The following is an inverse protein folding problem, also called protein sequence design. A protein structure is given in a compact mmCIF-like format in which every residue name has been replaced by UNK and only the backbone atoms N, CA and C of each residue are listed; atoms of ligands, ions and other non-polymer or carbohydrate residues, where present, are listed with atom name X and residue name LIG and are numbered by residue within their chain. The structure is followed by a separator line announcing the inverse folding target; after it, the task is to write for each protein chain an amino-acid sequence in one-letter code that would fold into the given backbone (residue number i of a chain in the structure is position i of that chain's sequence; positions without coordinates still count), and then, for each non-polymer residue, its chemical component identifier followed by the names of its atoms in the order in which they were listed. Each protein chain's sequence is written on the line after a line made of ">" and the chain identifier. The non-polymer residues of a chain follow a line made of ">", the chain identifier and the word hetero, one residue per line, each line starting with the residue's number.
data_IF_510772279128
#
_entry.id   IF_510772279128
#
_cell.length_a   1.000
_cell.length_b   1.000
_cell.length_c   1.000
_cell.angle_alpha   90.00
_cell.angle_beta   90.00
_cell.angle_gamma   90.00
#
_symmetry.space_group_name_H-M   'P 1'
#
loop_
_entity.id
_entity.type
_entity.pdbx_description
1 polymer ?
#
# COMPACT_ATOMS: atom_id res chain seq x y z
N UNK A 1 5.37 9.30 -2.86
CA UNK A 1 4.12 8.43 -2.24
C UNK A 1 4.57 8.99 -1.09
N UNK A 2 3.84 9.46 0.19
CA UNK A 2 4.63 9.78 1.25
C UNK A 2 5.04 8.58 1.92
N UNK A 3 4.59 7.18 1.98
CA UNK A 3 4.79 5.70 3.04
C UNK A 3 6.33 5.31 1.75
N UNK A 4 6.08 5.71 0.48
CA UNK A 4 7.62 5.37 0.24
C UNK A 4 8.69 6.23 0.07
N UNK A 5 8.70 7.68 0.38
CA UNK A 5 9.67 8.18 1.17
C UNK A 5 9.84 8.37 2.58
N UNK A 6 8.90 8.01 3.57
CA UNK A 6 8.69 7.65 5.11
C UNK A 6 9.88 6.40 4.93
N UNK A 7 9.51 5.53 4.10
CA UNK A 7 10.57 4.11 4.39
C UNK A 7 11.50 4.40 3.57
N UNK A 8 12.21 4.97 2.64
CA UNK A 8 13.34 5.08 1.71
C UNK A 8 14.51 6.10 2.94
N UNK A 9 13.43 7.10 3.21
CA UNK A 9 14.33 8.23 4.04
C UNK A 9 15.25 7.49 5.19
N UNK A 10 14.31 6.65 6.02
CA UNK A 10 14.83 5.76 6.92
C UNK A 10 15.84 4.13 6.74
N UNK A 11 16.58 4.59 5.46
CA UNK A 11 17.27 3.56 4.57
C UNK A 11 16.47 2.29 4.59
N UNK A 12 15.21 1.82 4.28
CA UNK A 12 14.62 0.94 3.78
C UNK A 12 13.93 0.77 2.29
N UNK A 13 13.58 -0.13 1.94
CA UNK A 13 14.05 -0.51 0.09
C UNK A 13 11.96 -1.02 0.15
N UNK A 14 11.14 0.29 -0.25
CA UNK A 14 9.54 -0.23 -0.57
C UNK A 14 9.75 -0.45 -2.03
N UNK A 15 8.69 -1.75 -2.04
CA UNK A 15 8.54 -2.70 -3.20
C UNK A 15 6.99 -2.13 -3.14
N UNK A 16 6.30 -1.45 -4.28
CA UNK A 16 5.24 -1.65 -4.52
C UNK A 16 4.59 -2.74 -5.81
N UNK A 17 3.95 -3.41 -5.77
CA UNK A 17 3.15 -4.38 -6.38
C UNK A 17 2.06 -4.23 -6.63
N UNK A 18 1.38 -5.51 -7.33
CA UNK A 18 0.28 -5.44 -7.71
C UNK A 18 -0.52 -5.78 -6.32
N UNK A 19 -2.21 -5.38 -6.09
CA UNK A 19 -2.74 -5.71 -5.03
C UNK A 19 -3.20 -6.88 -5.36
N UNK A 20 -3.72 -8.07 -4.31
CA UNK A 20 -3.68 -9.08 -3.96
C UNK A 20 -3.02 -10.23 -2.82
N UNK A 21 -3.24 -10.62 -1.48
CA UNK A 21 -2.77 -11.12 -0.83
C UNK A 21 -1.98 -12.38 -1.52
N UNK A 22 -2.00 -13.13 -2.19
CA UNK A 22 -1.04 -13.75 -3.22
C UNK A 22 -0.14 -13.22 -3.92
N UNK A 23 -0.57 -12.36 -4.96
CA UNK A 23 0.77 -11.48 -5.50
C UNK A 23 1.11 -10.80 -4.80
N UNK A 24 1.29 -10.31 -3.63
CA UNK A 24 2.28 -9.68 -2.01
C UNK A 24 2.98 -11.03 -1.69
N UNK A 25 2.19 -12.23 -1.54
CA UNK A 25 3.62 -12.82 -0.81
C UNK A 25 4.25 -13.82 -2.39
N UNK A 26 3.89 -14.07 -3.37
CA UNK A 26 4.73 -14.46 -4.57
C UNK A 26 5.98 -13.38 -4.76
N UNK A 27 5.38 -12.31 -4.78
CA UNK A 27 6.69 -11.26 -5.06
C UNK A 27 7.43 -11.16 -4.02
N UNK A 28 6.85 -11.55 -2.74
CA UNK A 28 8.29 -11.47 -1.60
C UNK A 28 9.04 -13.09 -1.57
N UNK A 29 8.94 -13.68 -1.57
CA UNK A 29 9.40 -14.90 -2.25
C UNK A 29 10.14 -14.91 -3.21
N UNK A 30 9.71 -14.30 -4.65
CA UNK A 30 10.60 -13.96 -5.77
C UNK A 30 12.04 -13.11 -5.11
N UNK A 31 11.46 -11.98 -4.99
CA UNK A 31 12.46 -11.16 -3.73
C UNK A 31 13.81 -11.91 -2.93
N UNK A 32 12.95 -12.74 -1.72
CA UNK A 32 14.12 -13.58 -0.96
C UNK A 32 14.65 -14.12 -2.02
N UNK A 33 14.57 -14.98 -2.59
CA UNK A 33 14.87 -15.89 -3.83
C UNK A 33 16.51 -15.35 -4.74
N UNK A 34 15.78 -13.85 -5.04
CA UNK A 34 16.73 -12.99 -5.82
C UNK A 34 17.94 -12.22 -4.80
N UNK A 35 17.98 -12.48 -3.65
CA UNK A 35 18.78 -12.00 -2.16
C UNK A 35 18.19 -11.18 -1.84
N UNK A 36 17.30 -10.39 -2.51
CA UNK A 36 16.68 -8.72 -1.39
C UNK A 36 15.61 -9.61 -0.45
N UNK A 37 16.20 -9.24 1.05
CA UNK A 37 15.16 -9.69 2.04
C UNK A 37 14.28 -8.94 2.17
N UNK A 38 13.04 -9.67 2.30
CA UNK A 38 11.51 -8.98 2.73
C UNK A 38 11.38 -9.27 3.99
N UNK A 39 11.16 -8.17 4.98
CA UNK A 39 10.96 -8.42 6.36
C UNK A 39 9.44 -8.01 6.53
N UNK A 40 8.82 -7.42 6.33
CA UNK A 40 7.09 -7.53 5.91
C UNK A 40 6.75 -7.05 4.42
N UNK A 41 5.63 -7.64 4.49
CA UNK A 41 4.66 -7.57 2.97
C UNK A 41 3.29 -7.42 3.34
N UNK A 42 2.38 -6.37 3.21
CA UNK A 42 1.24 -6.07 2.78
C UNK A 42 0.47 -6.18 2.13
N UNK A 43 -0.85 -5.46 1.90
CA UNK A 43 -1.67 -4.78 1.30
C UNK A 43 -2.86 -4.30 1.94
N UNK A 44 -3.44 -3.23 1.30
CA UNK A 44 -4.63 -2.66 1.72
C UNK A 44 -5.24 -3.84 1.38
N UNK A 45 -5.94 -4.60 2.27
CA UNK A 45 -6.82 -5.48 2.27
C UNK A 45 -7.95 -5.33 3.69
N UNK A 46 -9.31 -4.67 2.91
CA UNK A 46 -10.27 -5.11 4.22
C UNK A 46 -10.29 -6.27 4.79
N UNK A 47 -10.22 -6.33 5.87
CA UNK A 47 -9.70 -7.94 7.01
C UNK A 47 -10.07 -9.13 6.06
N UNK A 48 -9.36 -9.59 5.49
CA UNK A 48 -9.23 -11.42 5.23
C UNK A 48 -9.45 -11.94 6.35
N UNK A 49 -10.54 -12.84 6.79
CA UNK A 49 -10.24 -13.30 8.35
C UNK A 49 -9.93 -14.91 8.02
N UNK A 50 -8.99 -15.11 7.13
CA UNK A 50 -8.04 -16.46 6.92
C UNK A 50 -6.87 -16.43 6.41
N UNK A 51 -5.85 -16.09 7.90
CA UNK A 51 -5.02 -17.06 8.08
C UNK A 51 -4.12 -16.13 9.22
N UNK A 52 -4.94 -16.72 10.87
CA UNK A 52 -4.94 -16.41 12.51
C UNK A 52 -3.11 -16.10 12.81
N UNK A 53 -2.22 -15.65 11.89
CA UNK A 53 -0.94 -15.45 12.47
C UNK A 53 -0.46 -14.16 12.46
N UNK A 54 -0.62 -13.47 11.40
CA UNK A 54 0.08 -12.28 11.16
C UNK A 54 -0.28 -11.20 11.91
N UNK A 55 -1.63 -10.76 11.82
CA UNK A 55 -2.17 -9.75 12.58
C UNK A 55 -2.14 -9.59 14.01
N UNK A 56 -1.95 -10.66 14.83
CA UNK A 56 -1.93 -10.91 16.10
C UNK A 56 -0.47 -10.80 16.13
N UNK A 57 0.34 -11.09 15.74
CA UNK A 57 1.90 -11.29 15.75
C UNK A 57 2.47 -9.75 15.24
N UNK A 58 1.26 -8.69 14.53
CA UNK A 58 1.43 -7.22 14.29
C UNK A 58 1.92 -6.46 15.63
N UNK A 59 0.26 -6.84 16.08
CA UNK A 59 -0.03 -6.39 17.51
C UNK A 59 0.94 -6.79 18.81
N UNK A 60 1.12 -8.07 18.51
CA UNK A 60 2.14 -7.89 19.74
C UNK A 60 3.81 -7.33 19.33
N UNK A 61 3.75 -6.85 18.47
CA UNK A 61 5.07 -6.49 17.62
C UNK A 61 4.86 -4.82 18.29
N UNK A 62 3.83 -4.23 18.55
CA UNK A 62 3.51 -2.67 18.36
C UNK A 62 3.51 -3.12 19.85
N UNK A 63 2.85 -3.95 20.79
CA UNK A 63 2.81 -3.72 22.03
C UNK A 63 4.19 -4.02 22.84
N UNK A 64 4.86 -4.85 22.17
CA UNK A 64 6.74 -5.19 22.62
C UNK A 64 7.55 -3.78 22.49
N UNK A 65 6.95 -3.08 20.82
CA UNK A 65 7.60 -1.68 21.02
C UNK A 65 7.21 -0.73 21.90
N UNK A 66 6.18 -0.40 22.05
CA UNK A 66 5.31 0.07 23.15
C UNK A 66 5.83 0.40 24.27
N UNK A 67 5.98 -1.02 25.21
CA UNK A 67 6.59 -1.43 26.21
C UNK A 67 8.01 -0.93 26.27
N UNK A 68 8.72 -0.88 25.51
CA UNK A 68 10.52 -0.83 25.35
C UNK A 68 10.69 0.61 25.24
N UNK A 69 10.01 1.25 24.33
CA UNK A 69 9.85 2.75 24.47
C UNK A 69 9.40 3.58 25.97
N UNK A 70 8.51 2.55 26.58
CA UNK A 70 8.66 2.95 28.27
C UNK A 70 9.58 2.55 28.71
N UNK A 71 9.81 1.41 28.76
CA UNK A 71 11.33 1.47 29.49
C UNK A 71 12.65 2.14 29.22
N UNK A 72 12.73 2.28 28.32
CA UNK A 72 13.79 3.26 27.74
C UNK A 72 13.64 5.08 28.30
N UNK A 73 12.24 5.37 28.90
CA UNK A 73 12.15 6.37 30.07
C UNK A 73 11.26 7.24 28.53
N UNK A 74 10.84 7.35 27.46
CA UNK A 74 10.10 7.53 26.87
C UNK A 74 8.68 7.63 27.19
N UNK A 75 8.16 9.40 27.02
CA UNK A 75 6.55 9.71 27.59
C UNK A 75 5.29 9.55 26.29
N UNK A 76 6.30 9.53 25.43
CA UNK A 76 5.83 9.47 24.44
C UNK A 76 4.85 8.43 23.58
N UNK A 77 3.83 8.32 23.10
CA UNK A 77 3.47 6.94 22.35
C UNK A 77 3.81 6.63 21.37
N UNK A 78 3.65 5.48 20.50
CA UNK A 78 3.61 4.84 19.49
C UNK A 78 3.27 5.82 17.65
N UNK A 79 2.23 6.83 17.79
CA UNK A 79 2.50 7.78 17.15
C UNK A 79 3.78 8.32 16.68
N UNK A 80 4.70 9.08 17.70
CA UNK A 80 5.90 9.23 17.38
C UNK A 80 7.04 9.03 16.58
N UNK A 81 6.77 7.55 16.16
CA UNK A 81 7.46 6.31 15.01
C UNK A 81 7.09 6.92 13.91
N UNK A 82 5.74 7.38 13.84
CA UNK A 82 5.77 7.81 12.70
C UNK A 82 5.31 9.41 12.43
N UNK A 83 5.81 10.05 12.76
CA UNK A 83 5.69 11.85 13.05
C UNK A 83 6.03 12.07 11.53
N UNK A 84 7.00 11.79 11.06
CA UNK A 84 7.59 12.50 9.61
C UNK A 84 6.77 11.29 8.97
N UNK A 85 5.67 10.90 8.71
CA UNK A 85 4.98 10.10 8.16
C UNK A 85 3.34 11.09 7.09
N UNK A 86 4.19 11.47 6.15
CA UNK A 86 3.30 12.27 5.44
C UNK A 86 1.92 12.01 5.01
N UNK A 87 0.82 12.83 5.90
CA UNK A 87 -0.88 12.53 5.15
C UNK A 87 -1.21 13.38 4.69
N UNK A 88 -2.12 12.63 3.09
CA UNK A 88 -2.25 13.01 2.25
C UNK A 88 -3.64 14.29 2.74
N UNK A 89 -3.92 15.47 2.09
CA UNK A 89 -4.56 15.97 2.58
C UNK A 89 -6.00 15.80 2.79
N UNK A 90 -5.85 14.85 1.53
CA UNK A 90 -7.80 14.18 1.54
C UNK A 90 -7.79 13.13 0.49
N UNK A 91 -8.30 12.18 1.26
CA UNK A 91 -8.40 10.86 0.99
C UNK A 91 -9.88 10.16 0.81
N UNK A 92 -10.18 9.70 -0.18
CA UNK A 92 -11.48 9.05 -0.75
C UNK A 92 -11.19 7.88 -1.49
N UNK A 93 -11.78 6.71 -1.14
CA UNK A 93 -12.52 5.78 -1.86
C UNK A 93 -13.76 5.76 -2.47
N UNK A 94 -13.38 5.38 -3.78
CA UNK A 94 -14.71 5.45 -4.58
C UNK A 94 -14.88 4.02 -5.18
N UNK A 95 -16.32 3.49 -4.73
CA UNK A 95 -16.88 2.28 -5.48
C UNK A 95 -17.53 2.49 -6.20
N UNK A 96 -17.53 1.76 -7.50
CA UNK A 96 -18.24 2.00 -8.73
C UNK A 96 -18.68 1.04 -9.55
N UNK A 97 -19.72 0.85 -10.05
CA UNK A 97 -20.44 -0.58 -10.25
C UNK A 97 -19.96 -0.34 -11.53
N UNK A 98 -19.65 -1.61 -12.32
CA UNK A 98 -19.06 -1.79 -13.46
C UNK A 98 -20.99 -2.54 -14.15
N UNK A 99 -21.53 -1.69 -14.98
CA UNK A 99 -22.65 -2.25 -15.43
C UNK A 99 -22.38 -3.16 -16.66
N UNK A 100 -21.96 -3.63 -17.41
CA UNK A 100 -21.71 -4.68 -17.94
C UNK A 100 -21.81 -6.23 -17.88
N UNK A 101 -22.07 -7.31 -18.56
CA UNK A 101 -21.90 -8.80 -18.66
C UNK A 101 -20.88 -9.14 -17.99
N UNK A 102 -20.41 -10.03 -16.88
CA UNK A 102 -18.97 -10.63 -16.30
C UNK A 102 -17.75 -10.63 -17.07
N UNK A 103 -18.47 -11.10 -18.59
CA UNK A 103 -16.71 -11.17 -19.64
C UNK A 103 -16.52 -10.02 -20.15
N UNK A 104 -17.14 -8.94 -19.32
CA UNK A 104 -16.39 -7.77 -20.11
C UNK A 104 -16.24 -6.67 -19.43
N UNK A 105 -15.86 -6.86 -17.46
CA UNK A 105 -16.54 -6.30 -16.55
C UNK A 105 -14.83 -5.34 -16.58
N UNK A 106 -13.15 -6.48 -16.66
CA UNK A 106 -12.71 -6.47 -16.61
C UNK A 106 -12.16 -5.25 -17.32
N UNK A 107 -12.75 -5.36 -18.69
CA UNK A 107 -12.01 -4.62 -20.02
C UNK A 107 -12.81 -3.04 -19.64
N UNK A 108 -14.40 -3.11 -19.24
CA UNK A 108 -14.86 -1.56 -19.00
C UNK A 108 -14.49 -1.18 -17.80
N UNK A 109 -13.96 -2.00 -16.32
CA UNK A 109 -12.99 -0.79 -15.47
C UNK A 109 -11.82 -0.43 -16.06
N UNK A 110 -10.97 -1.16 -16.55
CA UNK A 110 -9.84 -0.44 -17.12
C UNK A 110 -9.62 0.47 -18.02
N UNK A 111 -10.87 0.58 -19.34
CA UNK A 111 -11.35 1.15 -19.98
C UNK A 111 -11.72 3.19 -18.94
N UNK A 112 -12.76 2.70 -17.88
CA UNK A 112 -13.18 3.41 -17.22
C UNK A 112 -11.91 4.37 -16.51
N UNK A 113 -10.87 3.34 -15.88
CA UNK A 113 -9.97 4.38 -15.09
C UNK A 113 -8.72 5.28 -16.00
N UNK A 114 -8.77 4.34 -17.74
CA UNK A 114 -8.00 5.16 -18.74
C UNK A 114 -8.26 6.55 -19.03
N UNK A 115 -10.17 6.71 -18.91
CA UNK A 115 -10.75 7.64 -19.32
C UNK A 115 -10.77 8.85 -18.26
N UNK A 116 -11.23 8.61 -16.97
CA UNK A 116 -10.99 9.67 -15.84
C UNK A 116 -9.54 9.58 -15.77
N UNK A 117 -8.16 8.96 -16.26
CA UNK A 117 -6.75 9.93 -16.16
C UNK A 117 -6.87 10.65 -17.17
N UNK A 118 -7.35 10.89 -18.47
CA UNK A 118 -7.06 11.40 -19.59
C UNK A 118 -8.37 12.88 -19.55
N UNK A 119 -9.12 12.68 -18.09
CA UNK A 119 -10.03 13.52 -17.99
C UNK A 119 -9.60 14.32 -16.89
N UNK A 120 -8.91 13.72 -15.76
CA UNK A 120 -7.92 14.47 -15.07
C UNK A 120 -6.74 15.28 -15.94
N UNK A 121 -6.05 14.53 -16.40
CA UNK A 121 -4.79 15.32 -17.16
C UNK A 121 -5.05 16.30 -18.37
N UNK A 122 -6.42 16.25 -19.30
CA UNK A 122 -6.87 16.93 -19.93
C UNK A 122 -7.52 18.84 -18.99
N UNK A 123 -8.04 18.22 -17.86
CA UNK A 123 -7.89 19.42 -16.87
C UNK A 123 -6.77 19.87 -16.70
N UNK A 124 -6.21 21.10 -16.80
CA UNK A 124 -5.22 21.89 -16.68
C UNK A 124 -5.49 21.81 -14.32
N UNK A 125 -5.57 21.15 -13.61
CA UNK A 125 -5.39 20.86 -12.65
C UNK A 125 -3.97 21.28 -11.90
N UNK A 126 -3.73 23.02 -12.16
CA UNK A 126 -2.34 22.77 -11.38
C UNK A 126 -2.04 22.35 -9.65
N UNK A 127 -1.46 21.81 -9.73
CA UNK A 127 -0.85 21.34 -8.44
C UNK A 127 -1.03 19.85 -7.73
N UNK A 128 -1.72 18.65 -8.19
CA UNK A 128 -1.97 17.40 -8.37
C UNK A 128 -1.47 16.44 -9.35
N UNK A 129 -0.45 15.85 -8.22
CA UNK A 129 0.12 14.79 -8.81
C UNK A 129 -0.94 13.48 -8.55
N UNK A 130 -1.11 12.96 -9.95
CA UNK A 130 -2.31 11.64 -9.96
C UNK A 130 -1.29 10.33 -10.42
N UNK A 131 -1.01 9.13 -9.97
CA UNK A 131 -0.52 8.05 -10.44
C UNK A 131 -1.87 6.84 -9.80
N UNK A 132 -2.14 5.98 -11.03
CA UNK A 132 -2.97 5.13 -10.76
C UNK A 132 -2.07 3.78 -11.10
N UNK A 133 -2.62 2.90 -10.31
CA UNK A 133 -1.88 1.62 -9.98
C UNK A 133 -1.85 0.48 -10.96
N UNK A 134 -2.93 1.00 -12.31
CA UNK A 134 -2.60 0.33 -13.64
C UNK A 134 -1.28 -0.16 -14.33
N UNK A 135 -0.44 1.11 -14.08
CA UNK A 135 0.49 0.98 -14.84
C UNK A 135 2.20 0.46 -14.45
N UNK A 136 1.91 -0.48 -14.16
CA UNK A 136 2.88 -1.02 -13.44
C UNK A 136 3.06 -2.49 -14.57
N UNK A 137 3.88 -2.18 -15.23
CA UNK A 137 4.13 -3.28 -16.44
C UNK A 137 3.87 -4.71 -16.06
N UNK A 138 3.22 -5.22 -16.80
CA UNK A 138 3.44 -7.32 -17.01
C UNK A 138 4.82 -7.87 -16.49
N UNK A 139 5.16 -7.80 -15.10
CA UNK A 139 6.47 -8.58 -15.13
C UNK A 139 6.28 -9.76 -15.58
N UNK A 140 6.75 -10.17 -16.90
CA UNK A 140 7.27 -11.42 -17.62
C UNK A 140 7.48 -12.78 -16.65
#
# INVERSE_FOLDING_TARGET
>A
MALTRFITDRGGHHCLYRVGYRNVIDKGVQLNKDGIETHLMMEHSDMVPSKRITFLMMVVKLIVEMVRMKLEGSEEGIGSLIRDLDEPLESVELRMNILSGPRFAKTKGIQAIKEFRNYIEGQSVRGRTWRTWVDTPEAD
#
